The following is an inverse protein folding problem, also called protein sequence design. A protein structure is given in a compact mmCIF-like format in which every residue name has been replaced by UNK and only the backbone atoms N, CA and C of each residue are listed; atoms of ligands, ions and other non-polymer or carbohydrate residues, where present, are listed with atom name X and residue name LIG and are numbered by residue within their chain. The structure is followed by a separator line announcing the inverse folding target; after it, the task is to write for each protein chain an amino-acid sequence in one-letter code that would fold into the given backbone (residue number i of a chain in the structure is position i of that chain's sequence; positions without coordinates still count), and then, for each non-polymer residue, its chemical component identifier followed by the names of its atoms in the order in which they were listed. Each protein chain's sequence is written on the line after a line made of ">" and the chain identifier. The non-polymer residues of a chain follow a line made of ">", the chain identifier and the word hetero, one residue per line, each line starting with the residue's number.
data_IF_654317297875
#
_entry.id   IF_654317297875
#
_cell.length_a   1.000
_cell.length_b   1.000
_cell.length_c   1.000
_cell.angle_alpha   90.00
_cell.angle_beta   90.00
_cell.angle_gamma   90.00
#
_symmetry.space_group_name_H-M   'P 1'
#
loop_
_entity.id
_entity.type
_entity.pdbx_description
1 polymer ?
#
# COMPACT_ATOMS: atom_id res chain seq x y z
N UNK A 1 1.49 -12.65 4.32
CA UNK A 1 0.44 -13.60 3.45
C UNK A 1 -0.45 -14.34 4.47
N UNK A 2 0.27 -14.89 5.53
CA UNK A 2 -0.16 -16.25 6.24
C UNK A 2 -0.94 -15.46 7.86
N UNK A 3 -0.18 -14.02 8.13
CA UNK A 3 -0.93 -13.16 8.63
C UNK A 3 -2.10 -12.41 8.35
N UNK A 4 -1.94 -11.87 6.81
CA UNK A 4 -3.51 -11.72 6.21
C UNK A 4 -4.77 -12.37 6.66
N UNK A 5 -4.24 -13.95 5.97
CA UNK A 5 -5.26 -14.67 5.98
C UNK A 5 -5.87 -14.93 7.48
N UNK A 6 -5.03 -15.29 8.60
CA UNK A 6 -5.44 -15.33 9.83
C UNK A 6 -6.16 -14.26 10.46
N UNK A 7 -5.74 -12.84 10.17
CA UNK A 7 -6.79 -11.63 10.67
C UNK A 7 -7.63 -11.66 10.19
N UNK A 8 -8.29 -12.07 8.58
CA UNK A 8 -9.39 -11.88 7.59
C UNK A 8 -10.22 -13.47 8.48
N UNK A 9 -9.65 -14.65 8.72
CA UNK A 9 -10.45 -15.53 10.06
C UNK A 9 -11.04 -15.17 11.12
N UNK A 10 -10.44 -14.36 11.84
CA UNK A 10 -10.79 -13.74 13.36
C UNK A 10 -11.03 -12.78 13.31
N UNK A 11 -11.01 -11.63 12.17
CA UNK A 11 -12.16 -10.41 12.10
C UNK A 11 -13.54 -10.63 11.41
N UNK A 12 -13.38 -11.86 10.79
CA UNK A 12 -14.65 -12.56 9.94
C UNK A 12 -15.98 -12.94 11.39
N UNK A 13 -15.06 -12.82 12.62
CA UNK A 13 -15.74 -13.80 13.53
C UNK A 13 -16.40 -12.33 14.20
N UNK A 14 -15.76 -11.27 13.99
CA UNK A 14 -15.78 -9.96 15.11
C UNK A 14 -17.09 -9.21 14.30
N UNK A 15 -17.50 -8.95 13.29
CA UNK A 15 -18.34 -8.32 12.83
C UNK A 15 -18.17 -6.82 12.22
N UNK A 16 -16.80 -6.73 12.14
CA UNK A 16 -15.98 -5.48 11.76
C UNK A 16 -15.59 -5.02 10.63
N UNK A 17 -16.50 -4.87 9.41
CA UNK A 17 -16.01 -4.51 8.54
C UNK A 17 -15.06 -3.65 7.95
N UNK A 18 -14.90 -2.92 9.17
CA UNK A 18 -13.27 -1.84 8.84
C UNK A 18 -12.28 -2.78 8.79
N UNK A 19 -12.27 -3.74 10.15
CA UNK A 19 -10.37 -4.78 9.97
C UNK A 19 -10.96 -5.54 8.78
N UNK A 20 -11.75 -6.42 8.53
CA UNK A 20 -12.02 -6.87 6.99
C UNK A 20 -11.48 -5.84 5.56
N UNK A 21 -11.90 -5.31 6.07
CA UNK A 21 -11.23 -4.24 4.73
C UNK A 21 -9.59 -4.06 4.79
N UNK A 22 -9.14 -3.50 6.26
CA UNK A 22 -7.88 -3.39 6.42
C UNK A 22 -6.74 -4.78 6.22
N UNK A 23 -7.89 -5.87 6.89
CA UNK A 23 -6.41 -7.24 5.96
C UNK A 23 -6.61 -7.79 4.55
N UNK A 24 -7.75 -7.31 3.49
CA UNK A 24 -7.69 -7.30 2.70
C UNK A 24 -6.37 -6.42 1.66
N UNK A 25 -6.33 -4.95 1.84
CA UNK A 25 -5.41 -3.95 2.03
C UNK A 25 -3.59 -4.38 2.38
N UNK A 26 -3.96 -5.55 3.72
CA UNK A 26 -2.79 -6.30 4.04
C UNK A 26 -1.88 -7.13 3.35
N UNK A 27 -2.99 -7.98 2.67
CA UNK A 27 -2.76 -8.99 2.26
C UNK A 27 -2.37 -8.36 0.55
N UNK A 28 -2.59 -7.55 0.09
CA UNK A 28 -2.24 -7.20 -0.53
C UNK A 28 -0.76 -6.70 -1.02
N UNK A 29 -0.74 -5.72 0.07
CA UNK A 29 0.53 -5.51 0.59
C UNK A 29 1.53 -6.67 0.37
N UNK A 30 1.50 -7.35 1.42
CA UNK A 30 2.27 -8.87 1.60
C UNK A 30 2.22 -9.37 0.51
N UNK A 31 1.51 -9.61 -0.90
CA UNK A 31 2.16 -10.17 -2.07
C UNK A 31 2.89 -9.62 -2.87
N UNK A 32 2.95 -7.83 -3.03
CA UNK A 32 3.42 -7.10 -3.60
C UNK A 32 5.05 -7.10 -2.87
N UNK A 33 5.34 -6.70 -1.55
CA UNK A 33 6.38 -7.01 -0.84
C UNK A 33 7.04 -7.89 -0.76
N UNK A 34 6.51 -9.15 -1.06
CA UNK A 34 7.31 -10.36 -1.70
C UNK A 34 8.00 -10.50 -2.81
N UNK A 35 7.09 -9.87 -3.84
CA UNK A 35 7.21 -10.04 -4.84
C UNK A 35 9.03 -8.92 -4.77
N UNK A 36 8.96 -7.81 -4.19
CA UNK A 36 9.80 -7.26 -4.42
C UNK A 36 11.08 -7.90 -3.65
N UNK A 37 10.83 -8.37 -2.70
CA UNK A 37 12.02 -9.02 -1.91
C UNK A 37 12.61 -10.12 -2.59
N UNK A 38 11.75 -10.83 -3.61
CA UNK A 38 12.48 -12.27 -4.03
C UNK A 38 13.36 -11.23 -5.67
N UNK A 39 13.24 -10.81 -5.83
CA UNK A 39 14.16 -9.59 -7.11
C UNK A 39 15.48 -9.08 -6.18
N UNK A 40 15.25 -8.84 -5.21
CA UNK A 40 16.58 -8.07 -4.72
C UNK A 40 17.89 -8.56 -4.40
N UNK A 41 18.65 -8.19 -5.08
CA UNK A 41 19.17 -6.60 -5.02
C UNK A 41 18.86 -5.60 -6.79
N UNK A 42 18.51 -6.45 -7.73
CA UNK A 42 18.14 -6.44 -8.70
C UNK A 42 16.77 -5.78 -8.82
N UNK A 43 16.45 -4.39 -9.50
CA UNK A 43 15.05 -3.91 -9.88
C UNK A 43 14.89 -4.18 -11.09
N UNK A 44 15.43 -4.68 -12.30
CA UNK A 44 14.86 -5.44 -13.64
C UNK A 44 16.21 -6.15 -13.92
N UNK A 45 16.09 -7.44 -13.72
CA UNK A 45 17.00 -8.21 -14.04
C UNK A 45 17.18 -8.35 -15.87
N UNK A 46 18.46 -8.04 -16.47
CA UNK A 46 18.28 -8.14 -17.70
C UNK A 46 18.48 -9.35 -18.14
N UNK A 47 18.00 -9.70 -19.78
CA UNK A 47 18.04 -11.28 -20.39
C UNK A 47 18.75 -11.19 -21.11
N UNK A 48 19.14 -10.02 -21.51
CA UNK A 48 20.64 -9.62 -22.56
C UNK A 48 22.04 -9.86 -22.01
N UNK A 49 22.13 -10.17 -20.72
CA UNK A 49 23.54 -9.94 -20.47
C UNK A 49 23.89 -9.13 -18.54
N UNK A 50 24.75 -10.03 -17.87
CA UNK A 50 24.73 -9.58 -16.36
C UNK A 50 25.04 -7.81 -16.18
N UNK A 51 25.73 -6.90 -17.29
CA UNK A 51 26.32 -5.89 -17.27
C UNK A 51 24.82 -5.05 -17.42
N UNK A 52 23.57 -5.47 -17.86
CA UNK A 52 22.78 -4.29 -18.19
C UNK A 52 21.78 -4.19 -16.66
N UNK A 53 22.16 -4.97 -15.95
CA UNK A 53 21.02 -5.81 -14.55
C UNK A 53 21.17 -4.00 -13.80
N UNK A 54 19.65 -3.59 -14.21
CA UNK A 54 19.27 -2.66 -13.20
C UNK A 54 19.35 -3.05 -11.98
N UNK A 55 20.34 -2.32 -10.74
CA UNK A 55 20.26 -2.79 -9.49
C UNK A 55 20.24 -1.32 -8.58
N UNK A 56 19.92 -1.36 -7.68
CA UNK A 56 19.55 -0.05 -6.51
C UNK A 56 20.58 0.75 -7.16
N UNK A 57 22.07 0.02 -6.68
CA UNK A 57 23.05 0.81 -7.17
C UNK A 57 22.96 1.80 -8.08
N UNK A 58 23.18 1.18 -9.38
CA UNK A 58 23.02 2.28 -10.83
C UNK A 58 21.58 2.53 -10.81
N UNK A 59 20.44 2.35 -10.27
CA UNK A 59 19.18 2.94 -10.58
C UNK A 59 18.71 3.87 -9.60
N UNK A 60 19.74 4.15 -8.78
CA UNK A 60 19.60 5.05 -7.77
C UNK A 60 19.20 7.11 -8.54
N UNK A 61 18.38 8.29 -8.07
CA UNK A 61 18.88 9.09 -8.15
C UNK A 61 20.05 9.69 -7.64
N UNK A 62 20.31 10.79 -8.12
CA UNK A 62 21.26 11.43 -7.46
C UNK A 62 20.91 11.80 -5.43
N UNK A 63 21.97 11.75 -4.84
CA UNK A 63 22.19 11.44 -3.48
C UNK A 63 20.53 12.91 -2.77
N UNK A 64 21.31 14.20 -3.63
CA UNK A 64 20.39 15.56 -3.36
C UNK A 64 19.15 15.03 -3.90
N UNK A 65 18.54 14.53 -4.68
CA UNK A 65 17.69 14.34 -5.38
C UNK A 65 16.54 13.27 -4.83
N UNK A 66 17.70 12.34 -3.93
CA UNK A 66 17.15 11.21 -3.12
C UNK A 66 16.55 11.92 -1.83
N UNK A 67 17.75 12.57 -1.19
CA UNK A 67 17.10 12.87 0.10
C UNK A 67 16.33 14.20 -0.08
N UNK A 68 15.86 15.37 -0.78
CA UNK A 68 14.71 16.20 -1.42
C UNK A 68 13.79 15.11 -1.32
N UNK A 69 13.34 14.20 -2.47
CA UNK A 69 12.23 13.62 -2.71
C UNK A 69 11.85 13.07 -1.87
N UNK A 70 12.45 12.15 -0.71
CA UNK A 70 11.97 11.45 0.45
C UNK A 70 11.16 12.33 1.63
N UNK A 71 12.06 13.56 1.52
CA UNK A 71 11.37 14.22 2.73
C UNK A 71 10.17 14.74 2.45
N UNK A 72 10.19 15.25 0.78
CA UNK A 72 8.76 15.95 0.32
C UNK A 72 7.83 14.76 0.12
N UNK A 73 8.22 13.48 -0.04
CA UNK A 73 7.42 12.50 -0.18
C UNK A 73 6.72 11.88 1.06
N UNK A 74 7.05 12.19 2.03
CA UNK A 74 6.74 11.92 3.49
C UNK A 74 5.58 12.53 4.37
N UNK A 75 6.34 14.31 3.81
CA UNK A 75 5.05 15.53 3.80
C UNK A 75 3.95 15.03 2.96
N UNK A 76 3.65 14.97 2.03
CA UNK A 76 2.66 14.32 0.67
C UNK A 76 1.81 13.05 1.06
N UNK A 77 2.49 12.09 1.89
CA UNK A 77 2.10 10.96 2.78
C UNK A 77 1.40 11.44 3.73
N UNK A 78 1.65 12.02 4.81
CA UNK A 78 1.18 12.94 6.07
C UNK A 78 -0.47 13.64 5.45
N UNK A 79 -0.44 14.37 4.46
CA UNK A 79 -1.53 14.96 3.85
C UNK A 79 -2.25 14.22 3.34
N UNK A 80 -1.90 13.24 2.34
CA UNK A 80 -2.89 12.69 2.12
C UNK A 80 -3.65 11.10 2.87
N UNK A 81 -3.39 10.77 3.78
CA UNK A 81 -3.53 10.29 5.07
C UNK A 81 -4.61 11.17 6.14
N UNK A 82 -4.20 12.56 5.90
CA UNK A 82 -5.22 13.37 6.64
C UNK A 82 -6.35 13.44 5.81
N UNK A 83 -6.05 13.57 4.74
CA UNK A 83 -6.95 14.14 3.51
C UNK A 83 -8.01 12.31 3.69
N UNK A 84 -7.65 11.08 3.53
CA UNK A 84 -8.43 10.18 3.46
C UNK A 84 -9.35 10.00 4.93
N UNK A 85 -8.27 10.19 5.76
CA UNK A 85 -9.07 9.94 7.29
C UNK A 85 -10.68 11.09 7.65
N UNK A 86 -10.40 12.30 7.15
CA UNK A 86 -11.35 13.02 6.98
C UNK A 86 -12.26 13.02 6.43
N UNK A 87 -11.87 12.43 4.80
CA UNK A 87 -12.85 12.00 3.62
C UNK A 87 -13.81 10.60 4.63
N UNK A 88 -13.17 9.79 5.02
CA UNK A 88 -13.57 8.74 5.54
C UNK A 88 -14.86 9.39 6.56
N UNK A 89 -14.51 9.74 7.02
CA UNK A 89 -14.94 10.89 8.67
C UNK A 89 -16.53 11.28 8.42
N UNK A 90 -16.37 12.18 7.08
CA UNK A 90 -17.41 13.13 6.24
C UNK A 90 -18.19 11.95 5.79
N UNK A 91 -17.44 11.41 5.23
CA UNK A 91 -19.01 10.31 4.39
C UNK A 91 -19.07 8.92 5.48
N UNK A 92 -18.77 8.89 6.41
CA UNK A 92 -19.38 7.99 7.19
C UNK A 92 -20.70 7.71 7.45
N UNK A 93 -21.53 8.17 6.87
CA UNK A 93 -22.80 8.21 7.42
C UNK A 93 -23.56 7.21 6.82
N UNK A 94 -24.40 6.23 7.54
CA UNK A 94 -25.52 5.13 6.75
C UNK A 94 -26.16 5.77 5.70
N UNK A 95 -26.42 5.53 4.90
CA UNK A 95 -26.78 5.50 3.66
C UNK A 95 -28.24 4.96 4.16
N UNK A 96 -29.08 5.65 4.07
CA UNK A 96 -30.60 5.13 4.93
C UNK A 96 -31.32 4.90 3.49
N UNK A 97 -31.31 3.65 2.90
CA UNK A 97 -32.19 3.31 1.61
C UNK A 97 -33.77 3.83 1.30
N UNK A 98 -34.14 4.56 2.10
CA UNK A 98 -35.66 4.31 2.71
C UNK A 98 -36.15 6.12 2.16
N UNK A 99 -35.15 6.64 1.08
CA UNK A 99 -35.48 7.87 0.23
C UNK A 99 -35.45 7.91 -1.21
N UNK A 100 -35.96 6.29 -2.02
CA UNK A 100 -35.71 5.92 -2.77
C UNK A 100 -37.55 5.67 -3.37
N UNK A 101 -38.42 5.73 -2.50
CA UNK A 101 -39.96 5.70 -2.82
C UNK A 101 -40.75 6.82 -2.79
N UNK A 102 -40.51 7.66 -3.44
CA UNK A 102 -41.74 8.62 -3.30
C UNK A 102 -41.39 9.40 -5.28
#
# INVERSE_FOLDING_TARGET
>A
VLGSVAAFKYFHAKKNDKFMFLSSCSYLLGMLVGAVFSVYPSVLPASTGEEFNLTIYNASAGAYGLQVGLIWWAIGIVIALTYFVLLYKAFGGKVNIESEEH
#
